data_IF_561162333965
#
_entry.id   IF_561162333965
#
_cell.length_a   1.000
_cell.length_b   1.000
_cell.length_c   1.000
_cell.angle_alpha   90.00
_cell.angle_beta   90.00
_cell.angle_gamma   90.00
#
_symmetry.space_group_name_H-M   'P 1'
#
loop_
_entity.id
_entity.type
_entity.pdbx_description
1 polymer ?
#
# COMPACT_ATOMS: atom_id res chain seq x y z
N UNK A 1 9.32 6.71 -51.29
CA UNK A 1 9.67 7.11 -49.85
C UNK A 1 9.21 6.66 -48.73
N UNK A 2 9.45 5.32 -47.91
CA UNK A 2 8.47 4.55 -46.80
C UNK A 2 8.55 5.72 -45.52
N UNK A 3 7.56 5.90 -45.26
CA UNK A 3 7.64 6.64 -43.97
C UNK A 3 7.44 5.66 -42.99
N UNK A 4 8.51 5.40 -42.09
CA UNK A 4 8.88 4.62 -41.02
C UNK A 4 7.54 5.42 -39.79
N UNK A 5 6.44 4.53 -39.46
CA UNK A 5 6.02 4.61 -38.69
C UNK A 5 6.54 4.42 -37.49
N UNK A 6 6.89 5.22 -36.85
CA UNK A 6 7.45 4.99 -35.25
C UNK A 6 6.06 4.09 -34.24
N UNK A 7 6.29 2.95 -34.68
CA UNK A 7 5.58 2.27 -33.13
C UNK A 7 5.67 2.43 -32.18
N UNK A 8 5.67 3.19 -31.07
CA UNK A 8 5.66 3.60 -29.69
C UNK A 8 5.60 2.65 -29.09
N UNK A 9 6.86 1.91 -28.71
CA UNK A 9 6.71 0.44 -28.10
C UNK A 9 6.34 1.42 -26.51
N UNK A 10 5.59 1.41 -26.46
CA UNK A 10 4.70 1.32 -24.80
C UNK A 10 4.71 -0.04 -24.04
N UNK A 11 5.92 0.33 -23.86
CA UNK A 11 6.02 -0.82 -22.49
C UNK A 11 7.77 -1.61 -22.61
N UNK A 12 8.55 -1.04 -23.00
CA UNK A 12 9.71 -1.37 -22.85
C UNK A 12 10.42 -0.69 -21.74
N UNK A 13 9.97 0.16 -21.20
CA UNK A 13 10.80 0.65 -19.76
C UNK A 13 9.98 0.49 -18.21
N UNK A 14 11.14 -0.05 -17.33
CA UNK A 14 10.28 -0.13 -16.17
C UNK A 14 10.00 1.17 -15.33
N UNK A 15 8.72 0.65 -14.44
CA UNK A 15 8.62 1.89 -13.63
C UNK A 15 9.63 2.60 -12.99
N UNK A 16 10.27 1.89 -12.71
CA UNK A 16 11.60 2.22 -11.63
C UNK A 16 12.50 3.82 -12.75
N UNK A 17 13.04 2.86 -14.13
CA UNK A 17 13.24 3.70 -15.20
C UNK A 17 12.49 4.90 -15.46
N UNK A 18 11.08 5.18 -15.09
CA UNK A 18 10.20 6.22 -15.90
C UNK A 18 10.59 7.00 -14.51
N UNK A 19 10.22 6.42 -13.53
CA UNK A 19 10.49 7.34 -12.45
C UNK A 19 11.32 8.26 -12.11
N UNK A 20 12.66 7.89 -13.19
CA UNK A 20 13.93 9.00 -13.05
C UNK A 20 13.42 10.16 -14.28
N UNK A 21 12.92 10.06 -15.21
CA UNK A 21 12.21 11.12 -16.30
C UNK A 21 10.52 11.20 -16.36
N UNK A 22 10.04 11.92 -15.41
CA UNK A 22 8.46 12.63 -14.98
C UNK A 22 7.63 12.68 -16.53
N UNK A 23 8.61 13.34 -17.18
CA UNK A 23 7.87 13.54 -18.42
C UNK A 23 7.66 12.54 -19.41
N UNK A 24 8.45 11.52 -19.16
CA UNK A 24 8.32 9.90 -19.79
C UNK A 24 7.05 9.15 -19.48
N UNK A 25 6.14 9.70 -18.62
CA UNK A 25 5.46 8.59 -18.02
C UNK A 25 4.11 8.31 -18.74
N UNK A 26 3.93 7.38 -19.27
CA UNK A 26 2.89 6.95 -20.37
C UNK A 26 1.43 7.70 -19.96
N UNK A 27 0.62 7.46 -20.38
CA UNK A 27 -0.65 8.30 -20.14
C UNK A 27 -1.53 6.91 -19.65
N UNK A 28 -1.37 5.60 -19.70
CA UNK A 28 -2.13 4.81 -19.36
C UNK A 28 -1.71 4.64 -17.63
N UNK A 29 -0.18 5.21 -17.22
CA UNK A 29 -0.37 5.06 -15.74
C UNK A 29 -0.66 6.66 -14.98
N UNK A 30 -1.55 7.16 -15.70
CA UNK A 30 -2.44 8.43 -14.76
C UNK A 30 -4.33 8.20 -14.81
N UNK A 31 -4.12 8.29 -13.70
CA UNK A 31 -5.49 7.92 -13.15
C UNK A 31 -6.02 9.35 -12.66
N UNK A 32 -7.20 9.71 -13.67
CA UNK A 32 -7.45 11.71 -13.42
C UNK A 32 -8.69 11.43 -12.27
N UNK A 33 -9.40 10.91 -11.83
CA UNK A 33 -10.35 10.29 -11.12
C UNK A 33 -9.34 9.55 -9.72
N UNK A 34 -9.07 10.22 -9.46
CA UNK A 34 -8.17 9.59 -8.07
C UNK A 34 -9.64 8.75 -7.39
N UNK A 35 -9.29 7.53 -6.95
CA UNK A 35 -10.56 6.99 -6.37
C UNK A 35 -10.57 7.25 -5.36
N UNK A 36 -11.97 6.83 -4.50
CA UNK A 36 -12.36 8.19 -3.46
C UNK A 36 -11.19 7.35 -2.17
N UNK A 37 -10.46 6.31 -1.70
CA UNK A 37 -9.70 6.82 -1.30
C UNK A 37 -7.81 7.40 -1.63
N UNK A 38 -7.85 7.47 -2.01
CA UNK A 38 -6.44 8.31 -3.57
C UNK A 38 -6.23 10.03 -2.47
N UNK A 39 -7.09 10.39 -2.29
CA UNK A 39 -7.17 11.87 -1.32
C UNK A 39 -6.88 11.49 0.19
N UNK A 40 -6.99 10.50 0.93
CA UNK A 40 -7.12 9.89 1.97
C UNK A 40 -5.52 9.57 2.44
N UNK A 41 -4.94 8.63 0.87
CA UNK A 41 -3.60 8.34 1.45
C UNK A 41 -3.18 9.11 1.38
N UNK A 42 -2.57 10.34 0.70
CA UNK A 42 -1.63 11.37 0.25
C UNK A 42 -1.60 11.99 1.85
N UNK A 43 -2.56 12.53 2.64
CA UNK A 43 -2.88 13.36 3.80
C UNK A 43 -2.53 12.36 4.92
N UNK A 44 -1.43 12.98 5.93
CA UNK A 44 -1.74 11.68 6.75
C UNK A 44 -2.84 12.89 7.57
N UNK A 45 -4.25 12.09 7.43
CA UNK A 45 -5.38 13.37 8.12
C UNK A 45 -4.78 13.00 9.93
N UNK A 46 -4.49 14.89 9.81
CA UNK A 46 -4.04 15.32 10.89
C UNK A 46 -4.89 15.55 11.82
N UNK A 47 -5.88 14.47 11.88
CA UNK A 47 -7.33 13.78 12.66
C UNK A 47 -7.88 13.10 12.91
N UNK A 48 -7.31 11.76 12.37
CA UNK A 48 -7.90 10.56 13.02
C UNK A 48 -6.32 9.24 12.76
N UNK A 49 -6.16 8.90 13.94
CA UNK A 49 -5.57 8.09 14.19
C UNK A 49 -5.70 6.89 13.56
N UNK A 50 -6.18 6.61 12.40
CA UNK A 50 -6.10 5.55 11.70
C UNK A 50 -5.02 4.45 11.44
N UNK A 51 -4.59 4.44 12.72
CA UNK A 51 -3.38 3.36 12.74
C UNK A 51 -3.75 1.61 12.58
N UNK A 52 -3.14 0.96 11.15
CA UNK A 52 -3.56 -0.45 11.14
C UNK A 52 -3.08 -1.05 12.12
N UNK A 53 -3.47 -1.75 12.88
CA UNK A 53 -3.30 -2.91 14.07
C UNK A 53 -2.18 -3.37 14.00
N UNK A 54 -1.52 -3.84 14.85
CA UNK A 54 0.05 -4.34 15.14
C UNK A 54 -0.43 -5.55 15.81
N UNK A 55 -0.24 -6.62 15.75
CA UNK A 55 -0.12 -8.07 15.85
C UNK A 55 0.95 -8.54 16.06
N UNK A 56 1.42 -8.76 17.89
CA UNK A 56 2.71 -8.86 18.45
C UNK A 56 2.65 -11.20 18.54
N UNK A 57 3.25 -11.53 17.58
CA UNK A 57 3.47 -12.96 17.32
C UNK A 57 4.11 -13.61 19.03
N UNK A 58 5.08 -12.92 19.31
CA UNK A 58 5.60 -13.35 20.28
C UNK A 58 4.73 -13.12 21.63
N UNK A 59 3.53 -12.50 21.86
CA UNK A 59 2.85 -12.37 22.42
C UNK A 59 1.75 -12.99 22.49
N UNK A 60 1.00 -13.46 21.49
CA UNK A 60 0.32 -14.57 20.78
C UNK A 60 0.66 -15.84 21.45
N UNK A 61 2.51 -16.41 21.77
CA UNK A 61 2.57 -17.15 22.14
C UNK A 61 2.98 -17.22 23.30
N UNK A 62 3.25 -16.21 24.04
CA UNK A 62 3.41 -16.18 25.50
C UNK A 62 2.03 -16.49 26.02
N UNK A 63 2.13 -17.12 27.21
CA UNK A 63 1.27 -17.51 28.40
C UNK A 63 0.22 -16.44 28.75
N UNK A 64 1.03 -15.52 29.38
CA UNK A 64 0.73 -14.73 30.05
C UNK A 64 0.08 -13.49 29.43
N UNK A 65 0.07 -13.09 27.84
CA UNK A 65 0.11 -12.15 27.24
C UNK A 65 -1.25 -12.68 25.61
N UNK A 66 -0.98 -14.11 25.36
CA UNK A 66 -1.79 -14.60 24.61
C UNK A 66 -3.01 -14.08 24.14
N UNK A 67 -3.87 -14.28 25.53
CA UNK A 67 -5.37 -13.78 24.96
C UNK A 67 -5.37 -12.69 25.03
N UNK A 68 -4.72 -11.36 25.79
CA UNK A 68 -4.41 -10.32 25.15
C UNK A 68 -4.63 -10.10 23.49
N UNK A 69 -3.51 -10.49 23.06
CA UNK A 69 -2.99 -10.22 21.62
C UNK A 69 -3.99 -11.14 20.97
N UNK A 70 -4.78 -12.23 21.26
CA UNK A 70 -5.68 -13.02 20.36
C UNK A 70 -6.75 -12.11 20.17
N UNK A 71 -7.35 -10.99 21.15
CA UNK A 71 -8.38 -10.47 21.14
C UNK A 71 -7.95 -9.30 20.43
N UNK A 72 -7.28 -8.82 20.35
CA UNK A 72 -6.23 -8.03 19.66
C UNK A 72 -6.52 -8.25 17.91
N UNK A 73 -5.90 -9.49 17.47
CA UNK A 73 -6.20 -9.75 16.38
C UNK A 73 -7.01 -10.41 16.03
N UNK A 74 -8.88 -10.33 17.02
CA UNK A 74 -10.19 -10.39 16.45
C UNK A 74 -10.37 -9.52 16.28
N UNK A 75 -9.98 -8.13 16.79
CA UNK A 75 -10.58 -6.77 16.61
C UNK A 75 -9.75 -6.19 14.94
N UNK A 76 -8.93 -6.86 14.52
CA UNK A 76 -8.23 -6.27 13.93
C UNK A 76 -8.84 -7.03 12.17
N UNK A 77 -9.27 -8.24 12.94
CA UNK A 77 -9.79 -8.97 11.32
C UNK A 77 -11.34 -8.83 11.45
N UNK A 78 -11.72 -8.26 12.14
CA UNK A 78 -13.44 -8.02 12.08
C UNK A 78 -13.70 -6.41 11.70
N UNK A 79 -12.78 -5.85 12.08
CA UNK A 79 -13.04 -4.30 11.95
C UNK A 79 -12.00 -3.70 11.07
N UNK A 80 -10.88 -4.09 10.81
CA UNK A 80 -10.24 -3.50 9.36
C UNK A 80 -9.76 -4.47 8.76
N UNK A 81 -10.16 -6.00 8.57
CA UNK A 81 -9.57 -6.83 7.64
C UNK A 81 -8.23 -6.97 7.42
N UNK A 82 -7.06 -5.86 7.71
CA UNK A 82 -5.83 -5.73 8.02
C UNK A 82 -5.07 -5.51 8.78
N UNK A 83 -4.00 -6.10 9.44
CA UNK A 83 -3.16 -6.06 10.10
C UNK A 83 -1.58 -5.71 9.92
N UNK A 84 -0.65 -5.46 10.68
CA UNK A 84 0.85 -5.57 10.86
C UNK A 84 1.29 -6.98 11.36
N UNK A 85 2.02 -7.43 11.57
CA UNK A 85 2.82 -8.16 12.21
C UNK A 85 3.88 -7.65 12.78
N UNK A 86 3.97 -7.89 14.08
CA UNK A 86 5.77 -7.64 14.79
C UNK A 86 5.96 -9.10 15.38
N UNK A 87 7.33 -8.83 15.64
CA UNK A 87 7.81 -10.23 16.40
C UNK A 87 8.63 -9.66 17.86
N UNK A 88 8.06 -9.53 18.62
CA UNK A 88 8.73 -8.96 19.68
C UNK A 88 9.69 -9.81 20.60
N UNK A 89 10.77 -10.54 20.62
CA UNK A 89 11.62 -11.69 21.15
C UNK A 89 11.99 -11.22 22.66
#
# INVERSE_FOLDING_TARGET
>A
MAESVEVEIIGNKSAQELALNPENVPNNYIHKEGGVGFRDALLPSESDDIEIPVIDIGNLTSPSTAQQELHKLHSALSSWGLFQVNLSC
#
